data_IF_161528569555
#
_entry.id   IF_161528569555
#
_cell.length_a   1.000
_cell.length_b   1.000
_cell.length_c   1.000
_cell.angle_alpha   90.00
_cell.angle_beta   90.00
_cell.angle_gamma   90.00
#
_symmetry.space_group_name_H-M   'P 1'
#
loop_
_entity.id
_entity.type
_entity.pdbx_description
1 polymer ?
#
# COMPACT_ATOMS: atom_id res chain seq x y z
N UNK A 1 -4.66 33.77 -62.23
CA UNK A 1 -5.09 34.33 -60.57
C UNK A 1 -5.83 32.91 -60.31
N UNK A 2 -5.48 31.37 -60.51
CA UNK A 2 -6.27 30.44 -59.36
C UNK A 2 -5.32 29.97 -58.41
N UNK A 3 -4.08 30.90 -58.30
CA UNK A 3 -3.17 30.15 -57.30
C UNK A 3 -3.00 30.94 -55.90
N UNK A 4 -3.49 32.05 -56.11
CA UNK A 4 -3.94 33.33 -54.76
C UNK A 4 -4.93 32.93 -53.62
N UNK A 5 -6.11 32.24 -54.78
CA UNK A 5 -7.37 31.58 -54.01
C UNK A 5 -7.27 30.29 -52.83
N UNK A 6 -6.41 29.75 -53.98
CA UNK A 6 -6.23 28.40 -53.41
C UNK A 6 -5.24 28.47 -51.30
N UNK A 7 -4.50 29.57 -51.89
CA UNK A 7 -4.04 29.83 -50.16
C UNK A 7 -4.84 30.36 -49.74
N UNK A 8 -5.74 31.21 -50.05
CA UNK A 8 -6.84 31.57 -49.40
C UNK A 8 -7.89 30.89 -48.56
N UNK A 9 -8.19 30.19 -48.63
CA UNK A 9 -8.99 28.95 -48.43
C UNK A 9 -8.58 27.84 -47.55
N UNK A 10 -7.14 27.90 -47.57
CA UNK A 10 -6.04 27.10 -46.65
C UNK A 10 -6.16 27.41 -45.33
N UNK A 11 -5.82 29.08 -45.43
CA UNK A 11 -5.66 29.51 -44.09
C UNK A 11 -7.01 30.35 -43.46
N UNK A 12 -8.02 30.17 -44.51
CA UNK A 12 -9.64 30.12 -43.68
C UNK A 12 -9.97 28.72 -43.09
N UNK A 13 -9.46 27.87 -43.54
CA UNK A 13 -9.71 26.27 -42.50
C UNK A 13 -8.56 26.33 -41.85
N UNK A 14 -7.70 26.62 -41.47
CA UNK A 14 -6.62 26.37 -40.35
C UNK A 14 -7.62 27.87 -39.45
N UNK A 15 -7.68 28.40 -39.48
CA UNK A 15 -8.42 29.66 -38.58
C UNK A 15 -9.64 28.96 -38.30
N UNK A 16 -10.71 28.29 -38.80
CA UNK A 16 -11.62 27.69 -38.26
C UNK A 16 -11.32 26.39 -37.22
N UNK A 17 -10.57 25.97 -37.90
CA UNK A 17 -10.27 24.88 -36.97
C UNK A 17 -9.49 25.28 -35.63
N UNK A 18 -8.81 26.33 -35.38
CA UNK A 18 -8.46 26.95 -34.51
C UNK A 18 -9.45 27.99 -33.34
N UNK A 19 -10.40 28.15 -34.15
CA UNK A 19 -11.41 28.61 -33.58
C UNK A 19 -12.10 27.87 -32.73
N UNK A 20 -12.75 26.60 -33.44
CA UNK A 20 -13.36 25.38 -32.99
C UNK A 20 -12.82 24.55 -31.96
N UNK A 21 -11.56 24.59 -31.45
CA UNK A 21 -10.29 24.22 -30.68
C UNK A 21 -10.55 24.88 -29.38
N UNK A 22 -10.93 26.32 -29.30
CA UNK A 22 -11.07 27.18 -28.41
C UNK A 22 -12.24 26.85 -27.82
N UNK A 23 -13.08 27.04 -28.58
CA UNK A 23 -15.04 26.69 -28.12
C UNK A 23 -15.27 25.71 -27.37
N UNK A 24 -14.34 24.20 -27.46
CA UNK A 24 -14.52 23.10 -26.40
C UNK A 24 -14.02 23.48 -24.91
N UNK A 25 -13.31 24.09 -24.71
CA UNK A 25 -12.52 24.63 -23.95
C UNK A 25 -13.27 24.95 -22.87
N UNK A 26 -14.21 26.27 -23.02
CA UNK A 26 -14.83 26.94 -21.87
C UNK A 26 -16.54 26.14 -21.77
N UNK A 27 -16.58 25.30 -20.45
CA UNK A 27 -17.36 24.61 -19.46
C UNK A 27 -17.87 26.17 -18.53
N UNK A 28 -18.53 26.79 -18.63
CA UNK A 28 -18.93 28.21 -17.76
C UNK A 28 -18.71 27.68 -16.14
N UNK A 29 -17.29 28.92 -16.07
CA UNK A 29 -16.70 29.00 -14.67
C UNK A 29 -18.71 30.19 -14.51
N UNK A 30 -19.73 29.17 -13.66
CA UNK A 30 -20.70 30.06 -12.84
C UNK A 30 -19.59 30.34 -11.70
N UNK A 31 -19.57 31.61 -11.39
CA UNK A 31 -18.89 32.52 -9.86
C UNK A 31 -19.89 31.72 -8.68
N UNK A 32 -19.70 31.07 -8.34
CA UNK A 32 -20.33 30.34 -6.83
C UNK A 32 -18.76 30.87 -6.14
N UNK A 33 -18.96 32.06 -5.26
CA UNK A 33 -18.35 32.38 -4.02
C UNK A 33 -19.25 31.31 -2.55
N UNK A 34 -18.30 30.43 -2.68
CA UNK A 34 -18.28 29.51 -1.09
C UNK A 34 -17.14 29.43 -0.76
N UNK A 35 -17.23 30.81 0.07
CA UNK A 35 -15.93 31.22 1.38
C UNK A 35 -16.21 29.87 2.27
N UNK A 36 -15.75 28.67 1.81
CA UNK A 36 -15.55 27.60 3.00
C UNK A 36 -14.55 26.92 2.78
N UNK A 37 -13.65 27.63 4.63
CA UNK A 37 -12.21 27.18 4.51
C UNK A 37 -11.33 25.83 3.91
N UNK A 38 -10.63 26.60 2.71
CA UNK A 38 -10.66 25.40 2.11
C UNK A 38 -8.74 25.31 2.94
N UNK A 39 -8.57 24.69 4.33
CA UNK A 39 -7.19 24.71 4.72
C UNK A 39 -6.20 24.58 3.53
N UNK A 40 -5.42 25.17 3.27
CA UNK A 40 -4.43 25.03 1.65
C UNK A 40 -3.94 23.37 1.98
N UNK A 41 -4.31 22.80 2.98
CA UNK A 41 -3.47 21.32 2.63
C UNK A 41 -4.49 20.20 3.19
N UNK A 42 -5.50 20.19 3.05
CA UNK A 42 -6.52 19.29 3.07
C UNK A 42 -6.44 18.09 1.95
N UNK A 43 -6.69 16.86 2.62
CA UNK A 43 -6.76 15.42 1.96
C UNK A 43 -8.38 14.87 2.22
N UNK A 44 -9.04 14.76 0.89
CA UNK A 44 -10.17 14.09 0.60
C UNK A 44 -10.43 12.85 1.34
N UNK A 45 -9.22 11.93 1.34
CA UNK A 45 -9.36 10.56 1.83
C UNK A 45 -7.94 9.76 2.46
N UNK A 46 -8.47 8.66 2.68
CA UNK A 46 -6.88 7.94 3.45
C UNK A 46 -7.02 6.41 2.71
N UNK A 47 -5.76 6.10 2.55
CA UNK A 47 -5.45 4.49 1.56
C UNK A 47 -4.04 3.85 2.34
N UNK A 48 -4.67 2.75 2.77
CA UNK A 48 -3.38 2.39 3.62
C UNK A 48 -2.89 0.74 2.45
N UNK A 49 -1.64 0.21 2.51
CA UNK A 49 -1.18 -1.03 1.73
C UNK A 49 -0.60 -1.50 2.77
N UNK A 50 -1.00 -2.87 3.44
CA UNK A 50 -0.61 -3.56 4.43
C UNK A 50 0.27 -4.85 3.70
N UNK A 51 1.20 -5.07 4.10
CA UNK A 51 2.25 -6.01 3.32
C UNK A 51 3.09 -6.81 4.53
N UNK A 52 2.29 -8.38 4.55
CA UNK A 52 3.05 -9.30 5.22
C UNK A 52 4.12 -9.92 3.85
N UNK A 53 5.19 -9.63 3.98
CA UNK A 53 5.99 -10.62 2.55
C UNK A 53 7.01 -11.45 2.79
N UNK A 54 6.94 -12.66 4.25
CA UNK A 54 7.05 -13.90 4.54
C UNK A 54 6.36 -14.65 4.63
N UNK A 55 6.99 -15.96 4.22
CA UNK A 55 6.14 -16.96 4.54
C UNK A 55 6.93 -17.86 5.87
N UNK A 56 5.97 -19.06 6.04
CA UNK A 56 5.83 -20.31 7.16
C UNK A 56 6.18 -20.04 8.40
N UNK A 57 5.40 -21.24 9.51
CA UNK A 57 5.01 -20.79 10.43
C UNK A 57 6.59 -20.14 11.60
N UNK A 58 8.10 -20.13 11.07
CA UNK A 58 8.30 -19.64 12.16
C UNK A 58 8.37 -18.07 11.45
N UNK A 59 7.52 -16.98 10.64
CA UNK A 59 7.46 -16.38 10.79
C UNK A 59 6.01 -15.59 10.64
N UNK A 60 5.44 -16.48 11.54
CA UNK A 60 3.79 -16.02 12.39
C UNK A 60 3.86 -14.41 12.25
N UNK A 61 4.89 -13.78 13.12
CA UNK A 61 4.70 -12.73 13.83
C UNK A 61 4.47 -11.54 12.15
N UNK A 62 4.90 -11.84 11.22
CA UNK A 62 4.97 -10.97 9.97
C UNK A 62 3.39 -10.98 9.72
N UNK A 63 2.68 -11.48 9.60
CA UNK A 63 1.26 -11.73 9.45
C UNK A 63 0.74 -10.91 10.42
N UNK A 64 0.82 -11.57 12.00
CA UNK A 64 0.45 -11.27 13.32
C UNK A 64 0.33 -9.50 13.06
N UNK A 65 1.55 -8.43 12.77
CA UNK A 65 1.91 -7.29 12.75
C UNK A 65 0.77 -7.11 11.98
N UNK A 66 0.84 -7.47 10.57
CA UNK A 66 0.23 -6.65 9.50
C UNK A 66 -1.74 -6.88 10.32
N UNK A 67 -2.35 -7.89 10.40
CA UNK A 67 -3.38 -7.82 10.74
C UNK A 67 -3.44 -6.72 12.16
N UNK A 68 -2.34 -6.64 13.30
CA UNK A 68 -3.12 -5.89 14.35
C UNK A 68 -2.71 -4.45 13.08
N UNK A 69 -2.16 -3.79 12.73
CA UNK A 69 -1.71 -2.51 11.23
C UNK A 69 -3.36 -2.52 11.34
N UNK A 70 -4.00 -3.61 10.63
CA UNK A 70 -4.95 -3.49 9.73
C UNK A 70 -6.33 -3.30 10.77
N UNK A 71 -6.51 -4.25 12.18
CA UNK A 71 -7.73 -3.61 12.90
C UNK A 71 -7.36 -2.42 13.66
N UNK A 72 -6.10 -1.32 13.90
CA UNK A 72 -5.96 -0.09 14.21
C UNK A 72 -6.34 0.58 13.38
N UNK A 73 -6.15 0.50 11.76
CA UNK A 73 -7.12 1.43 10.87
C UNK A 73 -8.66 1.00 10.93
N UNK A 74 -9.23 -0.09 10.91
CA UNK A 74 -10.17 -0.20 11.26
C UNK A 74 -10.93 0.03 12.20
N UNK A 75 -10.56 0.28 13.54
CA UNK A 75 -10.59 0.88 14.66
C UNK A 75 -10.80 2.59 14.93
N UNK A 76 -9.86 2.87 13.92
CA UNK A 76 -9.59 4.42 13.41
C UNK A 76 -10.36 5.24 12.49
N UNK A 77 -11.51 4.00 11.99
CA UNK A 77 -12.67 3.99 10.90
C UNK A 77 -12.23 4.42 9.47
N UNK A 78 -11.30 3.85 9.38
CA UNK A 78 -11.19 3.55 7.72
C UNK A 78 -11.55 1.95 7.16
N UNK A 79 -12.44 2.72 6.12
CA UNK A 79 -13.03 1.35 5.32
C UNK A 79 -12.31 0.06 4.69
N UNK A 80 -12.56 -0.78 4.53
CA UNK A 80 -12.22 -2.08 3.83
C UNK A 80 -11.64 -1.51 2.34
N UNK A 81 -12.49 -1.09 1.79
CA UNK A 81 -12.27 -0.19 0.53
C UNK A 81 -11.30 0.81 0.38
N UNK A 82 -10.71 0.65 1.25
CA UNK A 82 -9.13 1.88 1.14
C UNK A 82 -7.85 1.29 2.08
N UNK A 83 -8.78 -0.59 2.30
CA UNK A 83 -7.14 -0.56 2.91
C UNK A 83 -7.01 -2.46 1.88
N UNK A 84 -5.41 -1.73 1.38
CA UNK A 84 -5.11 -3.28 0.82
C UNK A 84 -4.51 -3.96 1.10
N UNK A 85 -4.43 -5.45 1.34
CA UNK A 85 -4.09 -6.45 2.19
C UNK A 85 -3.57 -7.51 1.89
N UNK A 86 -1.99 -7.60 2.00
CA UNK A 86 -1.60 -8.32 1.54
C UNK A 86 -1.17 -9.49 2.42
N UNK A 87 -1.22 -10.89 2.32
CA UNK A 87 -0.65 -12.02 3.24
C UNK A 87 0.03 -12.86 2.27
N UNK A 88 1.66 -13.25 2.73
CA UNK A 88 2.11 -13.97 1.95
C UNK A 88 1.64 -15.34 2.26
N UNK A 89 1.32 -15.52 3.57
CA UNK A 89 1.12 -17.10 4.13
C UNK A 89 -0.13 -16.99 4.78
N UNK A 90 -0.49 -17.97 4.88
CA UNK A 90 -1.53 -18.14 5.97
C UNK A 90 -1.65 -19.09 7.17
N UNK A 91 -0.90 -18.51 8.58
CA UNK A 91 -1.09 -19.22 9.33
C UNK A 91 -2.22 -19.33 10.35
N UNK A 92 -3.44 -18.66 10.32
CA UNK A 92 -4.47 -19.19 10.15
C UNK A 92 -5.86 -20.79 10.17
N UNK A 93 -4.60 -20.79 8.89
CA UNK A 93 -5.47 -22.15 8.17
C UNK A 93 -4.01 -23.19 8.41
N UNK A 94 -2.76 -22.95 9.23
CA UNK A 94 -1.88 -23.72 9.27
C UNK A 94 -2.21 -24.74 10.07
N UNK A 95 -1.88 -26.11 9.96
CA UNK A 95 -2.00 -27.51 10.62
C UNK A 95 -1.25 -27.19 11.75
N UNK A 96 -0.01 -26.40 12.02
CA UNK A 96 0.93 -26.21 13.20
C UNK A 96 0.31 -25.25 14.20
N UNK A 97 -1.14 -24.91 13.55
CA UNK A 97 -1.84 -23.40 14.55
C UNK A 97 -2.75 -24.37 15.62
N UNK A 98 -2.13 -24.69 16.85
CA UNK A 98 -3.28 -25.15 17.98
C UNK A 98 -4.62 -24.16 18.04
N UNK A 99 -4.63 -22.86 17.52
CA UNK A 99 -6.02 -22.46 17.62
C UNK A 99 -6.49 -22.44 15.77
N UNK A 100 -7.34 -23.10 15.16
CA UNK A 100 -7.80 -23.29 14.13
C UNK A 100 -8.59 -21.89 13.58
N UNK A 101 -8.61 -21.08 12.63
CA UNK A 101 -9.06 -19.81 12.22
C UNK A 101 -8.77 -18.91 13.05
N UNK A 102 -7.57 -18.74 13.92
CA UNK A 102 -7.41 -17.76 14.57
C UNK A 102 -6.28 -17.10 14.72
N UNK A 103 -5.82 -15.93 14.97
CA UNK A 103 -4.58 -15.19 14.83
C UNK A 103 -3.75 -14.30 16.23
N UNK A 104 -3.12 -14.99 16.76
CA UNK A 104 -3.10 -13.79 18.09
C UNK A 104 -1.90 -12.97 18.19
N UNK A 105 -1.73 -12.03 18.60
CA UNK A 105 -0.33 -11.49 18.58
C UNK A 105 0.17 -10.88 20.20
N UNK A 106 -0.45 -11.35 20.85
CA UNK A 106 -0.11 -11.45 22.33
C UNK A 106 -0.10 -12.98 23.05
N UNK A 107 0.44 -13.35 24.30
CA UNK A 107 0.18 -14.71 24.82
C UNK A 107 -0.87 -14.72 25.71
N UNK A 108 -1.54 -13.15 25.63
CA UNK A 108 -2.87 -13.38 26.77
C UNK A 108 -3.73 -13.97 25.83
N UNK A 109 -3.71 -14.22 24.40
CA UNK A 109 -4.80 -14.21 23.51
C UNK A 109 -5.71 -13.54 23.45
N UNK A 110 -6.02 -12.03 23.85
CA UNK A 110 -7.17 -11.47 23.99
C UNK A 110 -7.82 -11.01 23.00
N UNK A 111 -7.23 -10.96 22.02
CA UNK A 111 -7.73 -10.52 20.68
C UNK A 111 -7.32 -11.49 19.74
N UNK A 112 -8.21 -12.15 18.38
CA UNK A 112 -8.35 -12.63 17.68
C UNK A 112 -8.22 -11.22 16.57
N UNK A 113 -7.05 -11.39 15.77
CA UNK A 113 -6.03 -10.21 15.07
C UNK A 113 -6.92 -11.11 13.40
N UNK A 114 -7.55 -12.20 13.03
CA UNK A 114 -8.21 -12.63 11.98
C UNK A 114 -9.63 -12.62 12.08
N UNK A 115 -10.10 -13.29 12.88
CA UNK A 115 -11.41 -13.34 13.25
C UNK A 115 -12.36 -12.86 11.83
N UNK A 116 -13.94 -12.70 11.79
CA UNK A 116 -14.47 -12.86 10.78
C UNK A 116 -14.47 -11.53 10.00
N UNK A 117 -13.53 -10.47 9.96
CA UNK A 117 -13.67 -9.21 9.32
C UNK A 117 -13.11 -8.69 8.42
N UNK A 118 -11.72 -9.49 8.81
CA UNK A 118 -10.66 -9.09 7.78
C UNK A 118 -10.88 -9.43 6.13
N UNK A 119 -10.58 -8.26 5.19
CA UNK A 119 -10.71 -8.51 3.63
C UNK A 119 -9.34 -9.12 3.45
N UNK A 120 -8.80 -9.87 3.01
CA UNK A 120 -7.15 -10.28 2.37
C UNK A 120 -7.51 -10.11 0.54
N UNK A 121 -6.53 -9.15 0.30
CA UNK A 121 -6.63 -9.02 -1.30
C UNK A 121 -6.04 -9.39 -1.93
N UNK A 122 -4.83 -9.97 -1.70
CA UNK A 122 -3.48 -10.68 -2.02
C UNK A 122 -3.50 -11.90 -0.93
N UNK A 123 -3.83 -13.03 -1.49
CA UNK A 123 -3.45 -13.99 -0.47
C UNK A 123 -2.45 -14.98 -1.52
N UNK A 124 -1.68 -15.48 -0.11
CA UNK A 124 -0.59 -16.83 -0.35
C UNK A 124 0.36 -16.15 -1.59
N UNK A 125 0.27 -17.36 -3.06
CA UNK A 125 1.28 -17.15 -4.08
C UNK A 125 0.81 -15.36 -4.54
N UNK A 126 -0.31 -14.80 -4.76
CA UNK A 126 -0.34 -13.86 -5.32
C UNK A 126 0.48 -12.65 -4.52
N UNK A 127 0.69 -12.65 -3.36
CA UNK A 127 1.72 -11.72 -2.03
C UNK A 127 2.98 -11.83 -3.21
N UNK A 128 3.59 -11.40 -4.70
CA UNK A 128 4.73 -11.36 -5.10
C UNK A 128 5.26 -9.84 -5.39
N UNK A 129 6.36 -9.65 -5.46
CA UNK A 129 7.15 -7.84 -6.20
C UNK A 129 6.62 -7.78 -6.81
N UNK A 130 6.25 -8.06 -7.97
CA UNK A 130 5.47 -8.13 -9.48
C UNK A 130 3.52 -7.42 -9.02
N UNK A 131 3.13 -7.94 -7.61
CA UNK A 131 1.80 -7.28 -7.40
C UNK A 131 1.98 -6.41 -6.64
N UNK A 132 2.87 -6.16 -6.05
CA UNK A 132 3.24 -4.78 -4.99
C UNK A 132 3.35 -3.65 -5.98
N UNK A 133 4.66 -4.14 -6.96
CA UNK A 133 4.75 -3.01 -8.17
C UNK A 133 3.92 -2.08 -9.07
N UNK A 134 2.33 -3.05 -9.42
CA UNK A 134 1.85 -3.35 -9.98
C UNK A 134 0.48 -2.20 -9.57
N UNK A 135 0.46 -2.60 -8.01
CA UNK A 135 -0.47 -2.00 -7.48
C UNK A 135 -0.15 -0.66 -7.36
N UNK A 136 1.18 -0.38 -6.54
CA UNK A 136 1.67 1.13 -6.43
C UNK A 136 1.70 1.60 -8.04
N UNK A 137 2.42 1.24 -9.08
CA UNK A 137 2.02 2.06 -10.44
C UNK A 137 0.78 2.04 -11.24
N UNK A 138 -0.33 1.05 -10.16
CA UNK A 138 -1.66 1.32 -10.98
C UNK A 138 -1.67 0.63 -12.99
N UNK A 139 -0.57 -0.40 -12.54
CA UNK A 139 -0.59 -0.73 -14.20
C UNK A 139 -1.47 -1.87 -14.15
N UNK A 140 -2.39 -2.29 -13.82
CA UNK A 140 -3.51 -3.13 -13.74
C UNK A 140 -4.08 -3.77 -15.22
N UNK A 141 -4.47 -4.56 -15.30
CA UNK A 141 -5.26 -5.01 -16.59
C UNK A 141 -6.73 -4.61 -16.24
N UNK A 142 -7.46 -4.09 -17.12
CA UNK A 142 -8.99 -3.90 -16.75
C UNK A 142 -9.82 -4.80 -16.20
N UNK A 143 -9.61 -6.05 -16.40
CA UNK A 143 -10.61 -7.01 -15.67
C UNK A 143 -10.14 -7.29 -13.98
N UNK A 144 -8.88 -6.46 -13.78
CA UNK A 144 -8.57 -6.85 -12.53
C UNK A 144 -9.74 -6.03 -11.35
N UNK A 145 -10.33 -6.92 -10.48
CA UNK A 145 -10.83 -6.11 -9.28
C UNK A 145 -10.28 -5.00 -8.68
N UNK A 146 -11.59 -3.65 -8.25
CA UNK A 146 -11.43 -2.87 -7.64
C UNK A 146 -10.96 -2.99 -6.19
N UNK A 147 -11.06 -4.21 -5.79
CA UNK A 147 -10.48 -4.75 -4.21
C UNK A 147 -8.87 -4.97 -4.37
N UNK A 148 -8.38 -5.11 -5.73
CA UNK A 148 -7.06 -5.58 -6.04
C UNK A 148 -6.18 -4.15 -6.58
N UNK A 149 -6.56 -3.00 -6.28
CA UNK A 149 -6.57 -1.57 -7.17
C UNK A 149 -6.22 -0.53 -6.13
N UNK A 150 -4.88 0.24 -5.92
CA UNK A 150 -5.13 1.34 -5.29
C UNK A 150 -5.26 2.40 -5.82
N UNK A 151 -6.51 2.76 -5.37
CA UNK A 151 -7.45 3.61 -5.80
C UNK A 151 -7.22 4.98 -6.01
N UNK A 152 -6.32 5.60 -5.36
CA UNK A 152 -5.67 6.98 -4.79
C UNK A 152 -5.51 7.79 -5.51
N UNK A 153 -6.11 8.98 -5.74
CA UNK A 153 -5.27 10.74 -6.24
C UNK A 153 -4.54 10.92 -5.87
N UNK A 154 -4.72 12.85 -6.34
CA UNK A 154 -4.20 13.50 -5.79
C UNK A 154 -4.67 14.35 -4.57
N UNK A 155 -5.39 14.02 -3.74
CA UNK A 155 -5.91 14.19 -2.85
C UNK A 155 -6.07 13.59 -1.69
N UNK A 156 -5.47 12.39 -1.63
CA UNK A 156 -5.40 11.07 -1.06
C UNK A 156 -4.17 10.98 -0.12
N UNK A 157 -4.06 10.94 0.82
CA UNK A 157 -2.71 10.53 1.65
C UNK A 157 -2.58 8.92 2.02
N UNK A 158 -1.81 8.46 1.57
CA UNK A 158 -1.27 6.82 1.66
C UNK A 158 -0.67 6.29 2.75
N UNK A 159 -0.71 5.44 3.30
CA UNK A 159 -0.11 5.04 4.24
C UNK A 159 0.49 3.22 3.78
N UNK A 160 1.98 3.19 3.57
CA UNK A 160 2.19 2.17 2.93
C UNK A 160 3.08 1.21 4.95
N UNK A 161 2.66 0.10 4.84
CA UNK A 161 3.31 -0.98 6.05
C UNK A 161 3.59 -2.38 5.24
N UNK A 162 5.25 -2.17 6.03
CA UNK A 162 5.81 -3.45 5.11
C UNK A 162 6.21 -4.30 6.10
N UNK A 163 6.15 -5.44 6.43
CA UNK A 163 6.85 -6.38 7.31
C UNK A 163 7.18 -7.47 6.81
N UNK A 164 8.38 -8.17 7.21
CA UNK A 164 9.15 -9.25 6.96
C UNK A 164 10.75 -9.40 6.78
N UNK A 165 11.33 -10.53 6.64
CA UNK A 165 12.49 -10.46 6.55
C UNK A 165 13.30 -9.11 5.07
N UNK A 166 14.56 -9.17 5.30
CA UNK A 166 14.91 -7.44 4.47
C UNK A 166 16.59 -7.65 4.81
N UNK A 167 16.71 -6.67 4.51
CA UNK A 167 18.40 -6.40 4.69
C UNK A 167 19.27 -5.14 4.60
N UNK A 168 20.33 -4.96 3.92
CA UNK A 168 20.93 -4.05 3.23
C UNK A 168 20.83 -3.45 1.60
N UNK A 169 19.09 -2.39 1.46
CA UNK A 169 18.41 -1.97 0.71
C UNK A 169 17.81 -3.37 -0.02
N UNK A 170 17.11 -4.20 0.61
CA UNK A 170 16.27 -5.16 0.28
C UNK A 170 15.26 -5.45 1.33
N UNK A 171 13.85 -6.05 0.85
CA UNK A 171 13.04 -6.73 1.82
C UNK A 171 12.95 -8.14 0.47
N UNK A 172 12.20 -9.55 1.24
CA UNK A 172 12.32 -10.71 0.68
C UNK A 172 10.92 -10.66 1.05
N UNK A 173 10.39 -11.34 -0.23
CA UNK A 173 8.88 -11.98 -0.91
C UNK A 173 9.45 -13.21 -0.84
N UNK A 174 8.01 -13.62 0.09
CA UNK A 174 7.96 -15.80 -0.45
C UNK A 174 8.91 -16.08 0.39
N UNK A 175 10.24 -15.57 1.07
CA UNK A 175 11.91 -16.49 1.24
C UNK A 175 12.20 -16.65 -0.42
N UNK A 176 11.68 -16.17 -1.71
CA UNK A 176 12.82 -16.82 -2.53
C UNK A 176 12.69 -15.30 -3.86
N UNK A 177 12.06 -14.27 -3.61
CA UNK A 177 12.35 -13.04 -4.32
C UNK A 177 12.70 -11.54 -3.58
N UNK A 178 13.24 -10.64 -4.28
CA UNK A 178 13.74 -9.99 -3.20
C UNK A 178 13.18 -8.28 -4.12
N UNK A 179 12.69 -7.51 -3.01
CA UNK A 179 12.49 -6.24 -3.74
C UNK A 179 13.78 -5.08 -3.28
N UNK A 180 13.78 -4.68 -4.19
CA UNK A 180 15.28 -3.29 -3.72
C UNK A 180 14.67 -1.96 -3.91
N UNK A 181 15.09 -1.62 -2.45
CA UNK A 181 14.72 -0.20 -1.80
C UNK A 181 14.77 1.02 -3.43
N UNK A 182 15.62 0.44 -4.66
CA UNK A 182 15.57 1.21 -5.65
C UNK A 182 13.81 1.09 -6.32
N UNK A 183 13.74 -0.50 -6.22
CA UNK A 183 12.38 -0.28 -7.06
C UNK A 183 11.06 0.16 -6.62
N UNK A 184 11.09 0.33 -4.82
CA UNK A 184 10.16 0.72 -4.44
C UNK A 184 10.19 2.87 -4.45
N UNK A 185 11.66 3.12 -4.41
CA UNK A 185 11.29 4.18 -4.95
C UNK A 185 10.60 4.84 -6.66
N UNK A 186 11.49 3.78 -7.77
CA UNK A 186 11.01 4.49 -8.67
C UNK A 186 9.05 3.95 -8.94
N UNK A 187 8.78 3.09 -8.00
CA UNK A 187 7.39 3.07 -8.29
C UNK A 187 6.79 3.97 -7.30
N UNK A 188 7.36 4.44 -6.40
CA UNK A 188 6.96 5.64 -5.57
C UNK A 188 6.82 6.92 -6.42
N UNK A 189 7.78 7.49 -7.25
CA UNK A 189 8.28 8.05 -7.80
C UNK A 189 7.05 8.13 -9.16
N UNK A 190 6.58 6.70 -9.59
CA UNK A 190 5.48 6.95 -10.69
C UNK A 190 3.87 6.88 -10.49
N UNK A 191 4.37 6.94 -9.05
CA UNK A 191 2.80 7.46 -8.44
C UNK A 191 3.08 8.64 -8.27
N UNK A 192 3.74 9.88 -7.57
CA UNK A 192 3.82 10.78 -8.11
C UNK A 192 3.63 12.21 -8.86
N UNK A 193 4.52 10.90 -9.91
CA UNK A 193 4.21 11.62 -11.18
C UNK A 193 2.85 11.72 -12.34
N UNK A 194 2.16 10.60 -11.67
CA UNK A 194 0.62 10.24 -11.90
C UNK A 194 -0.06 10.95 -10.62
N UNK A 195 0.23 11.61 -10.19
CA UNK A 195 -0.72 12.26 -8.87
C UNK A 195 -1.90 11.46 -7.83
N UNK A 196 -1.02 10.43 -7.53
CA UNK A 196 -1.83 9.13 -7.26
C UNK A 196 -1.35 9.34 -5.31
N UNK A 197 -0.86 10.26 -5.04
CA UNK A 197 -1.26 10.50 -3.23
C UNK A 197 -0.65 12.25 -3.50
N UNK A 198 -1.29 12.91 -2.35
CA UNK A 198 -1.37 14.02 -1.61
C UNK A 198 0.07 14.13 -0.85
N UNK A 199 -0.10 13.05 0.15
CA UNK A 199 0.94 13.09 1.22
C UNK A 199 1.29 11.27 1.40
N UNK A 200 2.24 10.63 1.70
CA UNK A 200 2.85 9.14 1.60
C UNK A 200 3.20 9.25 3.09
N UNK A 201 3.26 8.13 3.76
CA UNK A 201 3.74 7.75 4.61
C UNK A 201 4.36 6.36 4.60
N UNK A 202 5.50 5.98 5.10
CA UNK A 202 6.31 4.65 4.45
C UNK A 202 7.10 4.22 5.80
N UNK A 203 6.13 2.73 6.16
CA UNK A 203 6.35 1.96 7.51
C UNK A 203 7.08 1.13 7.20
N UNK A 204 8.28 0.62 7.78
CA UNK A 204 8.70 -0.90 7.25
C UNK A 204 9.10 -1.32 8.70
N UNK A 205 8.80 -2.76 9.09
CA UNK A 205 9.43 -3.48 10.04
C UNK A 205 10.33 -4.55 9.53
N UNK A 206 11.80 -4.93 9.68
CA UNK A 206 12.44 -5.62 9.22
C UNK A 206 14.06 -5.17 9.46
N UNK A 207 15.27 -6.00 9.56
CA UNK A 207 16.55 -5.99 9.45
C UNK A 207 16.75 -4.82 8.59
N UNK A 208 17.77 -3.83 8.74
CA UNK A 208 18.34 -2.32 8.07
C UNK A 208 17.26 -1.99 7.64
N UNK A 209 15.98 -1.92 8.16
CA UNK A 209 14.72 -0.87 7.72
C UNK A 209 14.87 0.26 7.12
N UNK A 210 16.29 0.65 7.81
CA UNK A 210 16.05 2.19 7.23
C UNK A 210 16.88 2.63 5.80
N UNK A 211 17.49 1.72 5.46
CA UNK A 211 18.24 1.33 4.05
C UNK A 211 17.23 1.22 2.98
N UNK A 212 15.77 0.88 3.19
CA UNK A 212 14.63 0.72 2.22
C UNK A 212 14.12 2.17 2.07
N UNK A 213 14.07 3.29 2.73
CA UNK A 213 14.16 4.48 2.01
C UNK A 213 14.98 5.28 1.83
N UNK A 214 15.65 5.09 2.20
CA UNK A 214 16.76 5.59 1.56
C UNK A 214 17.22 6.49 0.21
N UNK A 215 16.52 5.61 -0.55
CA UNK A 215 16.88 5.87 -1.96
C UNK A 215 15.37 6.51 -2.44
N UNK A 216 14.62 6.82 -1.48
CA UNK A 216 13.20 7.27 -1.75
C UNK A 216 13.93 8.98 -2.24
N UNK A 217 13.28 9.25 -3.63
CA UNK A 217 13.46 10.99 -4.25
C UNK A 217 11.91 11.84 -4.23
N UNK A 218 11.00 11.21 -4.24
CA UNK A 218 9.76 12.05 -4.59
C UNK A 218 9.48 12.98 -3.42
N UNK A 219 8.84 13.98 -3.39
CA UNK A 219 8.08 14.70 -2.67
C UNK A 219 7.03 14.29 -2.01
N UNK A 220 6.48 14.81 -0.36
CA UNK A 220 5.57 14.65 0.27
C UNK A 220 5.82 13.17 1.11
N UNK A 221 7.00 12.86 1.12
CA UNK A 221 7.17 11.36 1.83
C UNK A 221 7.88 11.41 3.34
N UNK A 222 7.20 10.90 3.86
CA UNK A 222 7.49 10.63 5.53
C UNK A 222 7.84 9.13 5.58
N UNK A 223 9.30 9.20 5.99
CA UNK A 223 9.55 7.48 6.45
C UNK A 223 9.85 6.97 7.73
N UNK A 224 9.57 5.73 7.96
CA UNK A 224 10.13 5.60 9.30
C UNK A 224 10.58 3.76 9.10
N UNK A 225 11.31 3.57 10.31
CA UNK A 225 11.83 1.84 10.29
C UNK A 225 12.01 1.44 11.08
N UNK A 226 12.31 0.18 11.71
CA UNK A 226 12.84 -1.01 12.82
C UNK A 226 14.03 -0.78 13.03
N UNK A 227 15.21 -0.29 12.27
CA UNK A 227 16.40 -1.00 12.67
C UNK A 227 17.47 -0.21 11.26
N UNK A 228 18.40 0.32 12.22
CA UNK A 228 19.64 1.36 11.02
C UNK A 228 20.18 0.28 10.39
N UNK A 229 21.39 0.78 9.06
CA UNK A 229 22.08 -0.10 8.49
C UNK A 229 22.93 -0.50 9.13
N UNK A 230 23.46 -1.92 9.22
CA UNK A 230 24.39 -3.32 9.83
C UNK A 230 23.93 -3.69 10.95
N UNK A 231 22.29 -3.48 11.31
CA UNK A 231 21.28 -3.73 12.66
C UNK A 231 20.32 -4.30 11.95
N UNK A 232 19.75 -5.38 12.98
CA UNK A 232 18.53 -5.88 12.45
C UNK A 232 17.29 -5.86 13.72
N UNK A 233 16.10 -6.17 13.13
CA UNK A 233 14.84 -5.71 13.59
C UNK A 233 14.88 -7.08 14.80
N UNK A 234 13.71 -7.26 16.18
CA UNK A 234 13.54 -8.58 16.42
C UNK A 234 12.15 -9.15 17.19
N UNK A 235 11.73 -9.51 17.23
CA UNK A 235 11.10 -10.32 17.66
C UNK A 235 10.70 -9.86 19.13
N UNK A 236 9.25 -9.94 19.53
CA UNK A 236 8.58 -10.02 20.78
C UNK A 236 7.79 -11.16 21.20
N UNK A 237 7.15 -10.93 22.31
CA UNK A 237 6.27 -12.36 23.08
C UNK A 237 6.47 -13.42 22.30
N UNK A 238 7.23 -14.41 23.03
CA UNK A 238 7.22 -15.90 22.59
C UNK A 238 5.80 -16.37 23.20
N UNK A 239 5.27 -17.46 22.35
CA UNK A 239 3.85 -18.24 22.94
C UNK A 239 4.30 -19.34 22.64
N UNK A 240 4.61 -19.88 24.10
CA UNK A 240 4.74 -21.14 24.25
C UNK A 240 3.63 -22.17 23.46
N UNK A 241 2.51 -22.29 23.39
CA UNK A 241 1.35 -23.10 23.01
C UNK A 241 1.81 -22.94 21.35
N UNK A 242 1.77 -21.85 20.73
CA UNK A 242 2.60 -21.78 19.02
C UNK A 242 3.54 -21.83 18.60
N UNK A 243 4.69 -21.43 19.97
CA UNK A 243 5.62 -22.63 19.91
C UNK A 243 7.05 -21.57 19.28
N UNK A 244 6.51 -19.85 18.81
CA UNK A 244 7.15 -19.28 18.15
C UNK A 244 6.93 -17.46 18.20
N UNK A 245 7.91 -16.72 18.15
CA UNK A 245 7.15 -15.66 18.82
C UNK A 245 6.05 -14.65 17.98
N UNK A 246 5.40 -14.34 18.47
CA UNK A 246 3.91 -13.60 18.02
C UNK A 246 4.12 -12.48 17.38
N UNK A 247 4.61 -11.56 17.59
CA UNK A 247 4.62 -9.96 17.29
C UNK A 247 6.19 -9.61 17.37
N UNK A 248 6.23 -8.67 16.50
CA UNK A 248 7.80 -7.97 16.38
C UNK A 248 8.31 -6.62 17.32
N UNK A 249 8.95 -6.61 17.86
CA UNK A 249 9.33 -5.51 18.76
C UNK A 249 9.08 -3.97 18.69
N UNK A 250 9.49 -3.76 17.34
CA UNK A 250 9.25 -2.18 16.91
C UNK A 250 7.92 -2.10 16.84
N UNK A 251 7.10 -3.18 15.74
CA UNK A 251 5.36 -2.87 15.84
C UNK A 251 4.83 -3.19 16.94
N UNK A 252 5.36 -3.99 18.01
CA UNK A 252 4.34 -4.03 19.22
C UNK A 252 4.80 -2.47 19.80
N UNK A 253 5.86 -1.81 19.99
CA UNK A 253 5.52 -0.37 20.56
C UNK A 253 4.69 0.27 19.65
N UNK A 254 4.55 -0.05 18.74
CA UNK A 254 3.86 1.46 17.41
C UNK A 254 2.45 1.06 18.26
N UNK A 255 2.21 -0.39 18.06
CA UNK A 255 0.47 -0.52 18.56
C UNK A 255 -0.15 -0.36 19.20
N UNK A 256 0.54 -0.26 20.63
CA UNK A 256 0.79 0.24 21.84
C UNK A 256 0.27 1.43 21.89
N UNK A 257 1.50 2.26 21.54
CA UNK A 257 0.58 3.54 20.83
C UNK A 257 -0.26 3.98 20.23
N UNK A 258 -0.69 3.11 19.16
CA UNK A 258 -1.57 3.28 18.22
C UNK A 258 -2.95 2.96 19.43
N UNK A 259 -3.33 1.97 19.86
CA UNK A 259 -4.33 1.63 20.86
C UNK A 259 -4.82 2.58 21.62
N UNK A 260 -3.99 3.68 21.89
CA UNK A 260 -4.13 5.30 23.12
C UNK A 260 -5.35 5.91 21.98
N UNK A 261 -4.74 5.86 20.84
CA UNK A 261 -4.89 6.87 20.05
C UNK A 261 -6.90 7.09 19.84
N UNK A 262 -7.69 7.75 19.57
CA UNK A 262 -9.17 7.68 19.10
C UNK A 262 -9.12 8.32 17.64
N UNK A 263 -10.46 7.98 17.19
CA UNK A 263 -10.54 8.88 15.31
C UNK A 263 -10.68 10.11 15.57
N UNK A 264 -10.93 11.04 16.93
CA UNK A 264 -10.73 12.47 16.72
C UNK A 264 -9.36 12.69 17.66
N UNK A 265 -8.47 11.81 17.59
CA UNK A 265 -7.10 12.48 18.33
C UNK A 265 -6.22 13.23 17.29
N UNK A 266 -5.75 14.43 18.24
CA UNK A 266 -4.87 15.57 17.49
C UNK A 266 -3.28 15.18 17.66
N UNK A 267 -3.08 14.17 17.74
CA UNK A 267 -1.57 13.36 17.95
C UNK A 267 -0.81 13.83 16.95
N UNK A 268 0.02 14.32 17.17
CA UNK A 268 1.16 14.43 15.54
C UNK A 268 2.35 13.46 15.48
N UNK A 269 2.49 13.55 13.96
CA UNK A 269 3.89 12.75 13.72
C UNK A 269 4.63 12.54 14.75
N UNK A 270 5.12 14.23 14.95
CA UNK A 270 6.26 14.05 15.91
C UNK A 270 5.88 13.14 17.10
N UNK A 271 4.76 13.80 17.70
CA UNK A 271 3.93 12.91 19.30
C UNK A 271 4.45 11.01 18.44
N UNK A 272 3.86 10.84 17.14
CA UNK A 272 4.81 9.48 17.27
C UNK A 272 5.70 8.87 17.08
N UNK A 273 6.69 9.90 16.65
CA UNK A 273 7.95 9.13 16.78
C UNK A 273 8.91 9.69 18.28
N UNK A 274 7.76 10.36 19.52
CA UNK A 274 8.65 10.66 20.46
C UNK A 274 8.51 9.08 21.20
N UNK A 275 7.62 7.79 20.48
CA UNK A 275 7.73 6.95 21.46
C UNK A 275 8.58 5.85 21.03
N UNK A 276 9.88 6.33 20.29
CA UNK A 276 10.84 5.35 20.05
C UNK A 276 12.23 5.00 20.57
N UNK A 277 11.99 4.34 21.43
CA UNK A 277 12.96 3.70 22.42
C UNK A 277 13.89 3.04 21.95
N UNK A 278 15.34 2.42 21.93
CA UNK A 278 15.69 1.77 21.25
C UNK A 278 16.06 0.69 22.34
N UNK A 279 15.70 1.28 23.60
CA UNK A 279 16.24 -0.28 24.94
C UNK A 279 14.60 -1.07 24.63
N UNK A 280 13.50 -0.90 24.57
CA UNK A 280 12.46 -1.43 24.14
C UNK A 280 12.07 -1.94 23.23
N UNK A 281 12.81 -1.20 21.85
CA UNK A 281 12.52 -1.62 20.49
C UNK A 281 13.76 -2.82 20.63
N UNK A 282 14.79 -2.53 21.09
CA UNK A 282 16.12 -3.65 20.85
C UNK A 282 16.82 -3.43 19.98
N UNK A 283 16.18 -2.18 18.91
CA UNK A 283 17.11 -1.57 17.19
C UNK A 283 16.66 -0.46 17.85
N UNK A 284 17.91 0.57 16.84
CA UNK A 284 17.33 1.86 16.80
C UNK A 284 16.46 1.95 14.95
N UNK A 285 15.00 2.52 15.88
CA UNK A 285 14.41 2.72 15.14
C UNK A 285 14.70 4.34 14.18
N UNK A 286 14.81 4.44 12.89
CA UNK A 286 15.01 5.88 11.62
C UNK A 286 13.71 6.30 11.31
N UNK A 287 13.80 7.56 11.62
CA UNK A 287 12.93 8.74 11.34
C UNK A 287 13.42 9.35 9.85
N UNK A 288 12.74 9.81 8.63
CA UNK A 288 13.25 10.56 7.58
C UNK A 288 11.74 11.14 7.15
N UNK A 289 12.34 12.67 7.33
CA UNK A 289 10.94 13.75 7.05
C UNK A 289 11.92 14.86 5.95
N UNK A 290 12.98 14.16 5.42
CA UNK A 290 13.71 15.16 4.54
C UNK A 290 12.65 15.37 2.77
N UNK A 291 12.20 14.70 2.83
CA UNK A 291 11.01 14.82 1.45
C UNK A 291 9.88 15.24 2.26
N UNK A 292 9.61 15.30 3.32
CA UNK A 292 8.26 16.16 3.64
C UNK A 292 8.51 17.70 3.61
N UNK A 293 7.45 18.70 3.10
CA UNK A 293 7.45 20.03 2.87
C UNK A 293 6.58 20.33 4.59
N UNK A 294 6.62 19.61 5.07
CA UNK A 294 5.56 20.20 6.31
C UNK A 294 6.17 19.33 7.41
N UNK A 295 6.45 20.53 8.56
CA UNK A 295 7.28 19.48 10.19
C UNK A 295 6.17 18.34 10.30
N UNK A 296 6.79 17.64 11.19
CA UNK A 296 6.09 16.98 11.72
C UNK A 296 5.09 17.22 12.80
N UNK A 297 5.38 17.91 13.37
CA UNK A 297 4.66 18.49 14.71
C UNK A 297 3.02 19.18 13.85
N UNK A 298 3.29 19.53 12.67
CA UNK A 298 2.23 19.83 11.88
C UNK A 298 1.15 19.03 11.33
N UNK A 299 1.51 17.81 11.27
CA UNK A 299 0.75 16.49 10.76
C UNK A 299 0.47 15.58 11.81
N UNK A 300 -0.69 15.57 11.17
CA UNK A 300 -1.86 14.42 12.25
C UNK A 300 -1.21 13.45 11.80
N UNK A 301 -1.41 12.38 12.85
CA UNK A 301 -1.23 10.75 12.54
C UNK A 301 -2.75 10.16 12.14
N UNK A 302 -3.66 10.98 12.17
CA UNK A 302 -5.13 10.24 11.69
C UNK A 302 -5.05 10.95 10.43
N UNK A 303 -4.15 11.72 10.05
CA UNK A 303 -4.15 12.49 8.48
C UNK A 303 -3.76 10.80 7.59
N UNK A 304 -3.27 10.50 8.27
CA UNK A 304 -2.46 8.60 7.34
C UNK A 304 -3.81 7.87 8.54
N UNK A 305 -4.11 7.02 9.30
CA UNK A 305 -4.54 6.55 9.94
C UNK A 305 -6.43 6.33 10.26
N UNK A 306 -6.50 7.53 9.83
CA UNK A 306 -7.98 8.36 10.57
C UNK A 306 -9.04 7.56 8.86
N UNK A 307 -10.29 7.83 9.65
CA UNK A 307 -11.48 8.16 8.55
C UNK A 307 -11.13 9.23 8.35
N UNK A 308 -11.61 9.97 6.95
CA UNK A 308 -12.19 11.23 6.90
C UNK A 308 -13.98 10.96 5.95
N UNK A 309 -14.16 11.71 7.08
CA UNK A 309 -15.59 11.60 6.80
C UNK A 309 -15.77 13.20 6.11
N UNK A 310 -16.51 12.71 4.72
CA UNK A 310 -17.03 14.31 3.92
C UNK A 310 -18.49 14.73 4.57
N UNK A 311 -18.43 15.93 4.86
CA UNK A 311 -19.80 16.03 5.21
C UNK A 311 -19.73 17.56 4.75
N UNK A 312 -21.26 17.04 3.69
CA UNK A 312 -21.85 18.07 2.64
C UNK A 312 -22.69 18.16 3.79
N UNK A 313 -22.89 19.78 4.42
CA UNK A 313 -23.68 20.64 4.78
C UNK A 313 -24.94 21.22 3.89
N UNK A 314 -26.04 20.48 3.82
CA UNK A 314 -26.68 20.92 2.79
C UNK A 314 -27.52 21.90 3.38
N UNK A 315 -27.39 23.06 3.18
CA UNK A 315 -27.76 24.44 3.39
C UNK A 315 -30.42 23.90 3.93
N UNK A 316 -30.32 24.60 4.98
CA UNK A 316 -31.24 24.38 5.53
C UNK A 316 -32.63 24.75 4.82
N UNK A 317 -32.76 25.49 3.18
CA UNK A 317 -33.26 25.86 2.33
C UNK A 317 -33.65 24.91 0.98
N UNK A 318 -32.74 23.31 1.24
CA UNK A 318 -33.49 22.10 0.64
C UNK A 318 -34.27 21.34 1.55
N UNK A 319 -34.18 21.46 2.85
CA UNK A 319 -35.02 20.84 3.52
C UNK A 319 -36.90 21.27 2.94
N UNK A 320 -37.34 19.93 2.35
CA UNK A 320 -38.86 19.66 1.72
C UNK A 320 -39.68 19.87 3.05
N UNK A 321 -40.42 20.93 3.01
CA UNK A 321 -41.61 21.27 4.34
C UNK A 321 -42.46 19.56 4.80
N UNK A 322 -42.69 19.27 6.03
CA UNK A 322 -43.33 17.65 5.88
C UNK A 322 -44.65 17.62 5.18
N UNK A 323 -45.28 18.68 4.71
CA UNK A 323 -46.36 18.50 3.66
C UNK A 323 -46.96 18.49 2.55
N UNK A 324 -45.38 17.87 2.10
CA UNK A 324 -45.81 17.61 0.45
C UNK A 324 -46.32 15.89 0.20
N UNK A 325 -46.35 15.43 1.47
CA UNK A 325 -45.94 13.65 1.82
C UNK A 325 -47.87 13.50 1.50
N UNK A 326 -49.02 13.98 1.35
CA UNK A 326 -50.53 14.37 1.30
C UNK A 326 -50.90 14.48 0.40
N UNK A 327 -50.24 13.71 -0.64
CA UNK A 327 -51.73 14.06 -1.73
C UNK A 327 -51.49 12.71 -3.12
N UNK A 328 -50.42 11.83 -3.13
CA UNK A 328 -50.62 10.83 -4.02
C UNK A 328 -51.39 9.85 -3.98
N UNK A 329 -52.81 9.58 -3.53
CA UNK A 329 -53.21 8.41 -3.61
C UNK A 329 -53.53 7.98 -5.12
N UNK A 330 -52.32 7.42 -5.62
CA UNK A 330 -52.63 6.69 -6.57
C UNK A 330 -53.18 4.93 -6.47
N UNK A 331 -54.68 4.69 -6.38
CA UNK A 331 -55.01 3.70 -6.50
C UNK A 331 -54.43 2.29 -7.42
N UNK A 332 -53.81 1.00 -6.60
CA UNK A 332 -53.54 0.46 -7.51
C UNK A 332 -54.45 -0.45 -7.68
N UNK A 333 -55.12 -0.85 -8.35
CA UNK A 333 -56.15 -1.88 -8.83
C UNK A 333 -55.35 -3.34 -8.77
N UNK A 334 -55.54 -4.08 -7.92
CA UNK A 334 -55.70 -5.42 -8.08
C UNK A 334 -56.70 -5.97 -8.87
N UNK A 335 -56.63 -6.21 -10.05
CA UNK A 335 -57.31 -7.32 -10.56
C UNK A 335 -57.13 -8.57 -10.45
N UNK A 336 -58.28 -8.74 -9.36
CA UNK A 336 -58.60 -10.71 -9.09
C UNK A 336 -59.65 -10.73 -10.04
N UNK A 337 -59.46 -11.76 -10.90
CA UNK A 337 -60.18 -12.14 -12.25
C UNK A 337 -60.37 -14.05 -11.06
N UNK A 338 -61.45 -14.51 -11.01
CA UNK A 338 -61.85 -15.56 -10.39
C UNK A 338 -62.79 -16.59 -11.54
N UNK A 339 -61.99 -17.92 -11.32
CA UNK A 339 -62.89 -18.82 -12.02
C UNK A 339 -63.08 -20.28 -11.59
N UNK A 340 -64.29 -20.24 -10.44
CA UNK A 340 -64.26 -21.66 -10.13
C UNK A 340 -64.56 -23.11 -10.97
N UNK A 341 -63.80 -24.07 -10.68
CA UNK A 341 -65.14 -25.06 -10.67
C UNK A 341 -64.62 -25.79 -9.55
N UNK A 342 -65.35 -26.43 -8.87
CA UNK A 342 -65.23 -27.55 -7.56
C UNK A 342 -64.65 -29.10 -7.94
N UNK A 343 -64.21 -29.99 -7.35
CA UNK A 343 -64.57 -31.06 -6.96
C UNK A 343 -63.64 -32.02 -6.14
N UNK A 344 -64.36 -32.05 -4.80
CA UNK A 344 -63.54 -33.18 -4.16
C UNK A 344 -63.92 -34.45 -3.74
N UNK A 345 -63.66 -35.64 -3.47
CA UNK A 345 -63.53 -35.89 -1.54
C UNK A 345 -62.16 -37.33 -1.88
N UNK A 346 -62.15 -37.77 -1.25
CA UNK A 346 -62.12 -37.86 0.44
C UNK A 346 -60.61 -38.60 0.86
N UNK A 347 -60.54 -38.00 2.38
CA UNK A 347 -60.21 -38.83 3.40
C UNK A 347 -58.94 -40.09 3.43
N UNK A 348 -57.86 -39.78 4.47
CA UNK A 348 -58.09 -40.24 6.10
C UNK A 348 -56.60 -40.37 6.32
N UNK A 349 -56.63 -39.47 7.26
CA UNK A 349 -56.38 -40.14 9.14
C UNK A 349 -54.97 -40.50 9.35
N UNK A 350 -54.18 -39.74 9.91
CA UNK A 350 -53.44 -40.06 11.82
C UNK A 350 -52.15 -40.44 10.94
N UNK A 351 -51.39 -41.11 12.09
CA UNK A 351 -51.10 -39.74 13.55
C UNK A 351 -49.53 -39.94 13.84
N UNK A 352 -48.99 -38.73 14.17
CA UNK A 352 -48.61 -38.73 15.76
C UNK A 352 -47.60 -40.22 16.24
N UNK A 353 -46.05 -39.70 17.54
CA UNK A 353 -46.36 -38.60 18.25
C UNK A 353 -44.95 -38.73 19.08
N UNK A 354 -44.29 -37.18 18.98
CA UNK A 354 -44.37 -36.96 20.33
C UNK A 354 -42.99 -36.85 21.33
N UNK A 355 -42.93 -36.15 21.73
CA UNK A 355 -41.58 -36.06 23.33
C UNK A 355 -41.22 -34.57 23.43
N UNK A 356 -42.07 -33.61 24.17
CA UNK A 356 -41.66 -32.59 24.85
C UNK A 356 -41.12 -32.75 26.18
N UNK A 357 -40.09 -31.99 26.69
CA UNK A 357 -40.69 -30.44 27.29
C UNK A 357 -39.47 -29.76 28.26
N UNK A 358 -39.41 -28.54 27.95
CA UNK A 358 -39.27 -27.43 28.56
C UNK A 358 -38.73 -27.11 30.03
N UNK A 359 -37.95 -25.81 30.30
CA UNK A 359 -38.89 -24.85 31.55
C UNK A 359 -37.55 -24.05 31.57
N UNK A 360 -37.49 -22.39 31.16
CA UNK A 360 -37.47 -21.33 32.23
C UNK A 360 -35.87 -21.29 32.77
N UNK A 361 -35.27 -19.87 33.39
CA UNK A 361 -35.91 -18.86 33.47
C UNK A 361 -34.80 -17.80 33.28
N UNK A 362 -35.31 -16.42 33.04
CA UNK A 362 -33.44 -15.17 33.03
C UNK A 362 -34.00 -14.70 34.41
N UNK A 363 -32.54 -14.17 34.78
CA UNK A 363 -32.23 -13.45 36.12
C UNK A 363 -30.94 -12.16 34.83
N UNK A 364 -30.89 -11.01 35.51
CA UNK A 364 -30.23 -10.13 35.15
C UNK A 364 -29.34 -9.77 36.89
N UNK A 365 -28.20 -9.40 36.59
CA UNK A 365 -27.43 -8.74 37.40
C UNK A 365 -26.28 -7.92 36.98
N UNK A 366 -26.65 -6.38 37.30
CA UNK A 366 -25.09 -5.55 37.35
C UNK A 366 -24.18 -5.77 38.88
N UNK A 367 -23.12 -4.95 38.05
CA UNK A 367 -22.08 -4.30 39.16
C UNK A 367 -21.02 -5.14 39.79
N UNK A 368 -19.79 -5.02 40.13
CA UNK A 368 -19.18 -4.14 40.53
C UNK A 368 -17.51 -4.08 40.30
N UNK A 369 -16.44 -2.77 39.46
CA UNK A 369 -15.37 -2.97 39.60
C UNK A 369 -14.48 -3.04 40.57
N UNK A 370 -13.54 -3.82 41.27
CA UNK A 370 -12.89 -3.70 42.27
C UNK A 370 -11.14 -4.36 41.70
N UNK A 371 -10.09 -3.20 41.62
CA UNK A 371 -8.49 -3.05 41.34
C UNK A 371 -7.96 -3.73 42.03
N UNK A 372 -7.16 -4.42 41.77
CA UNK A 372 -5.38 -5.18 42.53
C UNK A 372 -5.15 -5.93 41.29
N UNK A 373 -3.38 -6.20 41.56
CA UNK A 373 -2.13 -5.57 42.24
C UNK A 373 -0.99 -5.71 41.21
N UNK A 374 -0.13 -5.23 41.27
CA UNK A 374 0.95 -5.98 40.71
C UNK A 374 1.91 -6.95 40.86
N UNK A 375 2.59 -7.72 40.05
CA UNK A 375 3.11 -9.45 39.76
C UNK A 375 4.35 -8.85 38.66
N UNK A 376 6.03 -8.57 39.71
CA UNK A 376 7.23 -8.32 38.82
C UNK A 376 7.21 -9.91 38.85
N UNK A 377 7.52 -9.56 37.45
CA UNK A 377 7.95 -11.14 36.80
C UNK A 377 9.16 -10.85 35.86
N UNK A 378 10.17 -11.30 36.91
CA UNK A 378 11.92 -11.32 36.96
C UNK A 378 11.98 -12.14 35.92
N UNK A 379 12.56 -11.78 34.34
CA UNK A 379 12.73 -13.53 33.25
C UNK A 379 13.98 -13.26 32.69
N UNK A 380 14.60 -14.25 33.21
CA UNK A 380 16.30 -14.92 31.85
C UNK A 380 16.09 -14.07 30.52
N UNK A 381 17.04 -13.90 30.18
CA UNK A 381 17.34 -13.18 28.70
C UNK A 381 17.78 -14.30 28.04
N UNK A 382 16.94 -15.18 27.19
CA UNK A 382 17.30 -15.73 26.17
C UNK A 382 17.09 -15.67 25.04
N UNK A 383 17.79 -14.54 24.36
CA UNK A 383 18.02 -13.63 23.21
C UNK A 383 18.17 -15.13 21.99
N UNK A 384 17.38 -15.79 21.53
CA UNK A 384 17.62 -16.68 19.98
C UNK A 384 18.33 -15.98 19.47
N UNK A 385 19.17 -15.33 18.78
CA UNK A 385 20.40 -14.69 17.52
C UNK A 385 19.92 -15.80 16.63
N UNK A 386 19.45 -15.91 15.71
CA UNK A 386 19.53 -16.14 14.09
C UNK A 386 20.08 -15.48 13.46
N UNK A 387 21.38 -16.04 13.33
CA UNK A 387 22.67 -16.37 13.35
C UNK A 387 22.93 -16.49 11.59
N UNK A 388 22.84 -15.74 10.70
CA UNK A 388 22.88 -16.46 9.40
C UNK A 388 24.19 -15.72 8.82
N UNK A 389 24.66 -16.78 7.77
CA UNK A 389 26.25 -16.35 7.40
C UNK A 389 26.32 -15.79 6.00
N UNK A 390 27.45 -14.99 5.87
CA UNK A 390 27.08 -14.40 4.45
C UNK A 390 27.79 -15.13 3.43
N UNK A 391 26.85 -16.07 2.53
CA UNK A 391 27.12 -16.09 1.19
C UNK A 391 27.26 -15.11 0.23
N UNK A 392 28.46 -14.39 -0.23
CA UNK A 392 28.41 -13.15 -1.15
C UNK A 392 28.30 -14.30 -2.35
N UNK A 393 27.77 -14.45 -3.44
CA UNK A 393 27.97 -14.49 -4.69
C UNK A 393 27.99 -13.44 -5.14
N UNK A 394 29.20 -13.27 -5.79
CA UNK A 394 29.76 -12.22 -6.94
C UNK A 394 28.78 -12.28 -8.31
N UNK A 395 27.62 -11.60 -9.00
CA UNK A 395 26.84 -11.80 -9.87
C UNK A 395 27.47 -10.92 -11.29
N UNK A 396 28.17 -11.58 -12.45
CA UNK A 396 28.77 -10.79 -13.19
C UNK A 396 27.28 -10.27 -14.20
N UNK A 397 27.21 -8.76 -14.46
CA UNK A 397 26.32 -8.25 -15.27
C UNK A 397 26.19 -9.42 -16.61
N UNK A 398 24.72 -9.81 -17.18
CA UNK A 398 24.84 -9.91 -18.69
C UNK A 398 23.48 -8.98 -18.91
N UNK A 399 23.37 -7.77 -19.76
CA UNK A 399 22.39 -7.41 -20.42
C UNK A 399 21.59 -7.82 -21.44
N UNK A 400 20.52 -8.27 -20.71
CA UNK A 400 19.01 -8.76 -21.82
C UNK A 400 18.21 -7.77 -22.50
N UNK A 401 18.65 -7.91 -23.66
CA UNK A 401 17.53 -7.01 -24.76
C UNK A 401 16.51 -6.86 -25.05
N UNK A 402 15.11 -6.47 -24.87
CA UNK A 402 14.20 -7.12 -25.42
C UNK A 402 14.20 -7.05 -26.74
N UNK A 403 13.47 -8.36 -27.36
CA UNK A 403 12.93 -7.93 -28.99
C UNK A 403 11.82 -8.96 -28.93
N UNK A 404 10.74 -8.71 -29.90
CA UNK A 404 9.61 -8.97 -29.81
C UNK A 404 9.60 -10.04 -30.74
N UNK A 405 8.79 -11.41 -30.75
CA UNK A 405 8.35 -12.50 -31.09
C UNK A 405 7.98 -11.86 -33.13
N UNK A 406 8.31 -12.86 -34.31
CA UNK A 406 6.86 -13.50 -33.99
C UNK A 406 6.73 -15.18 -34.98
N UNK A 407 6.42 -15.94 -34.98
CA UNK A 407 5.26 -17.00 -35.16
C UNK A 407 5.43 -18.61 -35.59
N UNK A 408 5.06 -19.30 -35.22
CA UNK A 408 5.24 -20.63 -36.07
C UNK A 408 5.97 -21.70 -35.99
N UNK A 409 6.18 -22.51 -35.22
CA UNK A 409 6.05 -24.25 -35.62
C UNK A 409 6.36 -25.48 -34.62
N UNK A 410 5.67 -26.30 -35.17
CA UNK A 410 5.54 -27.67 -34.06
C UNK A 410 7.06 -28.34 -34.53
N UNK A 411 7.19 -29.13 -33.45
CA UNK A 411 7.15 -30.95 -33.65
C UNK A 411 7.84 -31.43 -32.59
N UNK A 412 7.84 -32.38 -31.98
CA UNK A 412 7.99 -33.55 -31.21
C UNK A 412 9.40 -33.58 -30.90
N UNK A 413 9.92 -33.96 -29.65
CA UNK A 413 10.22 -35.05 -29.51
C UNK A 413 11.29 -35.34 -28.20
N UNK A 414 10.83 -36.44 -26.92
CA UNK A 414 12.09 -36.83 -25.78
C UNK A 414 13.68 -36.33 -26.18
N UNK A 415 14.53 -36.32 -24.95
CA UNK A 415 15.17 -37.19 -24.42
C UNK A 415 16.29 -36.60 -23.99
N UNK A 416 16.54 -37.10 -22.48
CA UNK A 416 17.65 -37.48 -21.29
C UNK A 416 18.73 -36.24 -21.05
N UNK A 417 18.62 -36.43 -19.74
CA UNK A 417 20.24 -36.59 -18.95
C UNK A 417 21.28 -36.86 -19.49
N UNK A 418 22.34 -35.43 -19.22
CA UNK A 418 23.71 -36.03 -18.55
C UNK A 418 24.02 -34.46 -17.99
N UNK A 419 24.91 -34.18 -17.18
CA UNK A 419 26.20 -34.88 -16.40
C UNK A 419 26.99 -34.76 -16.82
N UNK A 420 27.80 -33.16 -16.29
CA UNK A 420 29.02 -32.92 -16.53
C UNK A 420 29.78 -32.57 -15.19
N UNK A 421 30.89 -33.21 -14.62
CA UNK A 421 31.91 -33.58 -13.46
C UNK A 421 33.19 -32.77 -14.01
N UNK A 422 33.26 -32.03 -12.92
CA UNK A 422 34.05 -31.50 -12.00
C UNK A 422 35.51 -31.66 -12.93
N UNK A 423 36.59 -30.62 -12.52
CA UNK A 423 38.03 -31.01 -13.01
C UNK A 423 39.13 -30.05 -12.75
N UNK A 424 39.24 -30.16 -11.82
CA UNK A 424 40.42 -29.53 -11.04
C UNK A 424 41.74 -29.78 -11.97
N UNK A 425 42.46 -28.50 -11.45
CA UNK A 425 44.03 -28.01 -11.88
C UNK A 425 44.52 -26.86 -12.00
N UNK A 426 45.44 -26.18 -11.52
CA UNK A 426 46.25 -26.34 -10.39
C UNK A 426 47.51 -24.95 -10.50
N UNK A 427 48.44 -24.98 -8.94
CA UNK A 427 48.84 -24.44 -8.48
C UNK A 427 49.59 -22.90 -9.56
N UNK A 428 49.65 -21.65 -9.09
CA UNK A 428 50.63 -20.79 -9.15
C UNK A 428 52.01 -20.77 -10.04
N UNK A 429 52.96 -19.76 -9.59
CA UNK A 429 52.52 -18.28 -9.68
C UNK A 429 53.99 -17.24 -10.19
N UNK A 430 53.62 -16.07 -10.44
CA UNK A 430 55.01 -14.92 -10.76
C UNK A 430 54.54 -13.84 -11.27
N UNK A 431 55.16 -12.36 -10.28
CA UNK A 431 55.73 -11.34 -10.28
C UNK A 431 55.80 -10.76 -12.17
N UNK A 432 55.09 -9.76 -12.15
CA UNK A 432 56.01 -8.58 -12.66
C UNK A 432 55.25 -7.27 -12.88
N UNK A 433 55.64 -5.94 -12.31
CA UNK A 433 55.58 -4.19 -13.13
C UNK A 433 55.23 -3.75 -14.13
N UNK A 434 54.11 -2.71 -13.77
CA UNK A 434 54.13 -1.83 -14.46
C UNK A 434 54.56 -1.33 -15.87
N UNK A 435 53.76 -0.86 -16.55
CA UNK A 435 54.09 0.25 -17.45
C UNK A 435 52.93 1.19 -17.77
N UNK A 436 53.06 2.71 -18.33
CA UNK A 436 52.52 3.43 -18.28
C UNK A 436 51.23 3.89 -19.24
N UNK A 437 50.63 4.46 -19.46
CA UNK A 437 49.88 4.83 -20.48
C UNK A 437 48.58 5.75 -20.25
N UNK A 438 48.99 6.78 -20.85
CA UNK A 438 48.24 7.96 -20.73
C UNK A 438 46.96 8.14 -21.67
N UNK A 439 45.97 8.65 -21.29
CA UNK A 439 44.72 8.79 -21.84
C UNK A 439 43.36 9.29 -21.50
N UNK A 440 43.15 10.75 -21.61
CA UNK A 440 42.36 12.09 -21.38
C UNK A 440 40.96 11.33 -21.31
N UNK A 441 39.89 11.86 -20.50
CA UNK A 441 38.80 12.32 -19.96
C UNK A 441 37.90 12.75 -21.52
N UNK A 442 36.82 12.29 -21.39
CA UNK A 442 35.86 13.10 -22.36
C UNK A 442 34.32 12.85 -21.76
N UNK A 443 33.85 13.57 -20.79
CA UNK A 443 32.47 13.89 -20.53
C UNK A 443 31.69 13.97 -21.70
N UNK A 444 30.36 13.12 -21.80
CA UNK A 444 29.74 13.55 -22.62
C UNK A 444 28.06 14.36 -22.48
N UNK A 445 27.92 15.05 -22.67
CA UNK A 445 26.47 15.95 -22.01
C UNK A 445 26.12 16.57 -23.79
N UNK A 446 24.77 16.21 -23.63
CA UNK A 446 23.91 16.45 -24.89
C UNK A 446 23.01 17.77 -24.14
N UNK A 447 23.72 18.73 -25.32
CA UNK A 447 22.22 19.96 -25.22
C UNK A 447 22.25 20.59 -26.47
N UNK A 448 20.77 20.47 -26.23
CA UNK A 448 19.92 20.59 -27.76
C UNK A 448 20.54 21.78 -28.57
N UNK A 449 20.92 21.86 -29.36
CA UNK A 449 20.79 22.96 -30.60
C UNK A 449 19.67 23.40 -31.45
N UNK A 450 18.26 24.06 -31.01
CA UNK A 450 18.00 24.45 -31.95
C UNK A 450 17.53 25.98 -31.20
N UNK A 451 17.98 26.82 -31.56
CA UNK A 451 17.55 28.49 -30.94
C UNK A 451 18.75 29.50 -31.04
N UNK A 452 19.51 29.46 -31.46
CA UNK A 452 20.67 30.64 -31.49
C UNK A 452 21.44 30.80 -32.76
N UNK A 453 20.36 31.02 -33.93
CA UNK A 453 20.91 30.91 -35.08
C UNK A 453 20.25 32.66 -35.62
N UNK A 454 19.58 33.33 -35.11
CA UNK A 454 18.84 34.09 -35.91
C UNK A 454 19.15 35.75 -34.94
N UNK A 455 19.85 35.77 -33.75
CA UNK A 455 20.15 37.03 -33.09
C UNK A 455 21.16 37.41 -33.57
N UNK A 456 22.52 36.73 -34.18
CA UNK A 456 24.09 37.04 -34.24
C UNK A 456 24.10 37.67 -35.66
N UNK A 457 23.28 37.95 -36.78
CA UNK A 457 22.63 38.58 -37.79
C UNK A 457 22.26 39.48 -37.82
N UNK A 458 21.71 40.36 -36.86
CA UNK A 458 21.03 41.72 -36.66
C UNK A 458 21.92 43.07 -35.86
N UNK A 459 22.62 42.21 -35.44
CA UNK A 459 23.93 43.27 -34.33
C UNK A 459 24.76 43.35 -34.87
N UNK A 460 25.31 42.84 -36.19
CA UNK A 460 26.69 43.62 -36.55
C UNK A 460 26.87 44.59 -38.12
N UNK A 461 25.63 44.96 -38.41
CA UNK A 461 24.84 45.77 -39.73
C UNK A 461 24.70 47.37 -38.97
N UNK A 462 24.72 47.57 -37.11
CA UNK A 462 24.29 48.87 -36.91
C UNK A 462 25.16 49.88 -36.17
N UNK A 463 26.73 48.90 -36.32
CA UNK A 463 27.42 50.25 -35.26
C UNK A 463 28.91 50.33 -36.34
N UNK A 464 28.74 50.38 -37.77
CA UNK A 464 29.72 51.34 -38.59
C UNK A 464 29.08 51.78 -39.72
N UNK A 465 29.13 53.35 -38.72
CA UNK A 465 28.69 54.50 -39.68
C UNK A 465 28.51 55.15 -38.71
N UNK A 466 29.45 56.31 -38.26
CA UNK A 466 29.66 57.03 -37.88
C UNK A 466 30.18 57.45 -36.87
N UNK A 467 31.41 58.17 -36.58
CA UNK A 467 32.69 58.97 -35.77
C UNK A 467 33.39 57.78 -34.72
#
# INVERSE_FOLDING_TARGET
>A
MLSTWLWFILILNTLNVYCISQQHGQSREGSINADGDRTKDGHTNNWAVLVSSSRYWFNYRHMANTLAMYRTLKRLGMPDSNIILMLADDVACNPRNPFPAAVYGNSGRQVDLYGDAVQVDYRGYEVTVESFLRLLTGRHEPHVPASKRLLSDASSNVFIYMTGHGGDEFLKFQDNEEISAYDVADAIEQMWEKRRYNKLLFVIDTCQATTMYSKLYSPHIISTGSSQLGESSYSHHNDYDIGVSVIDSFTHEVLLYLETLGKTSNSTMEDFFNIYDPIKMKSHPGISTSLSSVQPDQIRITDFLGAVARIEIMSSSSILPPSTLLSHSSSCKFNTSSRNSNTSPRNSDTSSDSGTSSRNSGTTSNHRIIPSAGISDDQDKTTIVAGWEKSRKVRQRTKSRFSINPSDRSILSNETYSGIRMREKGDSPLLMMDLIGIGLDKRGMMVDWIGIGVLILTLAALTLGKR
#
